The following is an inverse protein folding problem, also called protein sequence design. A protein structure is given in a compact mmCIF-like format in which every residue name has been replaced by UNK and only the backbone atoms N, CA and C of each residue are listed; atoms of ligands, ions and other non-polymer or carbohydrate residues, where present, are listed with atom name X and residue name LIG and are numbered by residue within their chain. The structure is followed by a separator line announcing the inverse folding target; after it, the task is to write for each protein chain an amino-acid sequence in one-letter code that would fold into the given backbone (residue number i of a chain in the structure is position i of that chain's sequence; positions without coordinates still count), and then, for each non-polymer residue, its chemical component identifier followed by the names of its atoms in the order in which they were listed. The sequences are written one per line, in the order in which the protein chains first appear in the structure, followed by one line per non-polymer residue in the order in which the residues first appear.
data_IF_004583182407
#
_entry.id   IF_004583182407
#
_cell.length_a   1.000
_cell.length_b   1.000
_cell.length_c   1.000
_cell.angle_alpha   90.00
_cell.angle_beta   90.00
_cell.angle_gamma   90.00
#
_symmetry.space_group_name_H-M   'P 1'
#
loop_
_entity.id
_entity.type
_entity.pdbx_description
1 polymer ?
#
# COMPACT_ATOMS: atom_id res chain seq x y z
N UNK A 1 24.32 1.40 6.93
CA UNK A 1 24.03 1.47 8.57
C UNK A 1 23.94 2.98 8.64
N UNK A 2 24.10 4.00 7.63
CA UNK A 2 23.92 5.71 7.95
C UNK A 2 22.77 5.90 7.75
N UNK A 3 22.43 5.53 6.77
CA UNK A 3 20.34 5.27 6.67
C UNK A 3 19.91 4.85 7.84
N UNK A 4 20.08 4.09 7.94
CA UNK A 4 19.43 2.64 9.33
C UNK A 4 19.50 3.97 10.62
N UNK A 5 20.63 4.60 11.09
CA UNK A 5 21.11 5.70 11.90
C UNK A 5 20.22 6.83 12.09
N UNK A 6 20.33 7.11 10.72
CA UNK A 6 19.74 8.98 10.21
C UNK A 6 17.93 8.38 10.34
N UNK A 7 17.62 7.47 9.97
CA UNK A 7 16.05 7.18 10.20
C UNK A 7 16.13 7.01 11.45
N UNK A 8 16.54 6.05 12.11
CA UNK A 8 16.56 5.89 13.92
C UNK A 8 16.12 7.65 14.58
N UNK A 9 17.34 8.60 14.13
CA UNK A 9 17.40 9.92 14.87
C UNK A 9 16.46 10.44 14.19
N UNK A 10 15.72 10.90 12.89
CA UNK A 10 14.52 10.97 12.18
C UNK A 10 13.54 10.76 12.97
N UNK A 11 12.81 9.56 13.53
CA UNK A 11 11.95 8.99 14.20
C UNK A 11 12.32 9.43 15.67
N UNK A 12 13.62 9.06 16.22
CA UNK A 12 13.41 9.74 17.91
C UNK A 12 13.33 11.52 17.81
N UNK A 13 13.65 12.31 16.89
CA UNK A 13 13.55 13.55 16.67
C UNK A 13 12.07 13.86 17.09
N UNK A 14 11.63 13.00 16.23
CA UNK A 14 9.78 12.99 16.42
C UNK A 14 9.49 12.44 18.15
N UNK A 15 9.80 12.52 18.77
CA UNK A 15 9.71 12.23 19.72
C UNK A 15 9.46 10.47 20.65
N UNK A 16 9.80 9.78 19.41
CA UNK A 16 9.34 8.28 19.53
C UNK A 16 10.07 7.47 19.58
N UNK A 17 10.09 6.33 20.70
CA UNK A 17 10.90 5.53 20.73
C UNK A 17 11.39 4.38 19.84
N UNK A 18 12.96 4.27 19.44
CA UNK A 18 12.92 3.69 18.28
C UNK A 18 13.93 2.29 19.14
N UNK A 19 13.68 0.99 17.64
CA UNK A 19 14.60 -0.23 18.14
C UNK A 19 14.93 -0.86 16.53
N UNK A 20 16.10 -1.40 16.87
CA UNK A 20 16.48 -2.28 15.80
C UNK A 20 15.83 -3.99 16.16
N UNK A 21 15.78 -4.27 14.84
CA UNK A 21 15.46 -5.92 14.73
C UNK A 21 16.44 -6.29 14.20
N UNK A 22 17.40 -6.99 14.35
CA UNK A 22 18.73 -7.73 13.58
C UNK A 22 17.99 -9.34 13.76
N UNK A 23 18.59 -9.72 12.51
CA UNK A 23 18.29 -11.17 12.64
C UNK A 23 18.86 -11.58 11.53
N UNK A 24 18.63 -12.75 11.26
CA UNK A 24 18.64 -13.94 9.92
C UNK A 24 17.35 -14.00 9.21
N UNK A 25 17.25 -14.40 8.34
CA UNK A 25 15.82 -15.09 7.09
C UNK A 25 16.59 -15.26 5.47
N UNK A 26 16.21 -16.67 5.55
CA UNK A 26 16.28 -16.99 4.23
C UNK A 26 15.50 -16.81 3.01
N UNK A 27 16.10 -16.25 1.83
CA UNK A 27 15.38 -15.90 0.80
C UNK A 27 14.30 -17.45 0.01
N UNK A 28 14.02 -17.13 -0.50
CA UNK A 28 13.51 -18.49 -1.02
C UNK A 28 14.04 -19.97 -2.25
N UNK A 29 15.40 -18.82 -2.68
CA UNK A 29 16.67 -19.37 -3.37
C UNK A 29 17.31 -19.98 -2.57
N UNK A 30 17.12 -19.36 -1.31
CA UNK A 30 18.27 -20.48 0.07
C UNK A 30 19.21 -19.55 -0.07
N UNK A 31 19.25 -18.46 -0.31
CA UNK A 31 20.02 -17.04 0.16
C UNK A 31 20.08 -16.54 1.76
N UNK A 32 21.33 -17.25 2.61
CA UNK A 32 20.62 -16.41 4.30
C UNK A 32 21.29 -15.07 4.15
N UNK A 33 20.12 -14.02 4.52
CA UNK A 33 20.58 -12.59 4.78
C UNK A 33 20.55 -12.19 5.89
N UNK A 34 21.48 -10.91 6.73
CA UNK A 34 21.51 -10.60 8.05
C UNK A 34 20.81 -9.62 7.71
N UNK A 35 19.64 -8.95 8.12
CA UNK A 35 18.66 -7.76 8.04
C UNK A 35 18.26 -6.86 9.49
N UNK A 36 18.04 -5.68 9.02
CA UNK A 36 18.21 -4.69 10.36
C UNK A 36 16.99 -3.62 9.97
N UNK A 37 15.83 -4.10 10.72
CA UNK A 37 14.66 -3.25 10.47
C UNK A 37 14.92 -2.43 11.74
N UNK A 38 14.42 -1.04 11.16
CA UNK A 38 14.29 -0.26 11.88
C UNK A 38 12.71 0.60 12.44
N UNK A 39 12.25 0.22 13.97
CA UNK A 39 11.18 0.24 14.45
C UNK A 39 10.88 1.34 15.33
N UNK A 40 9.84 1.58 15.43
CA UNK A 40 8.76 2.75 16.09
C UNK A 40 7.62 2.38 16.51
N UNK A 41 7.07 2.84 17.76
CA UNK A 41 5.54 2.70 17.57
C UNK A 41 5.06 3.70 18.30
N UNK A 42 3.92 4.37 18.02
CA UNK A 42 2.73 5.26 18.33
C UNK A 42 1.63 4.15 19.40
N UNK A 43 1.74 4.44 20.79
CA UNK A 43 0.72 3.49 21.55
C UNK A 43 -0.62 4.58 20.98
N UNK A 44 -1.72 3.50 20.91
CA UNK A 44 -2.87 3.84 21.11
C UNK A 44 -3.45 3.53 22.45
N UNK A 45 -4.71 4.31 22.21
CA UNK A 45 -5.53 4.03 23.98
C UNK A 45 -6.18 3.14 24.21
N UNK A 46 -6.09 1.83 23.14
CA UNK A 46 -7.43 0.66 23.26
C UNK A 46 -6.58 -0.33 22.96
N UNK A 47 -6.86 -1.91 23.38
CA UNK A 47 -5.95 -2.74 23.28
C UNK A 47 -6.25 -3.61 21.86
N UNK A 48 -6.72 -2.94 20.47
CA UNK A 48 -7.31 -3.09 19.40
C UNK A 48 -5.89 -4.35 18.72
N UNK A 49 -6.37 -4.20 17.26
CA UNK A 49 -5.09 -4.75 16.37
C UNK A 49 -4.29 -3.45 16.32
N UNK A 50 -3.20 -3.60 15.74
CA UNK A 50 -2.13 -2.58 15.33
C UNK A 50 -2.37 -2.25 13.83
N UNK A 51 -2.12 -0.94 13.64
CA UNK A 51 -1.62 -0.47 11.99
C UNK A 51 -0.32 -0.50 12.06
N UNK A 52 0.31 -1.12 10.83
CA UNK A 52 1.88 -1.10 10.37
C UNK A 52 2.05 -0.03 9.01
N UNK A 53 2.34 1.26 9.55
CA UNK A 53 3.45 1.28 8.31
C UNK A 53 4.50 1.11 8.04
N UNK A 54 4.51 1.09 6.28
CA UNK A 54 5.83 -0.32 5.88
C UNK A 54 6.37 0.25 4.86
N UNK A 55 7.61 0.78 4.60
CA UNK A 55 8.27 0.97 3.63
C UNK A 55 9.79 0.34 4.22
N UNK A 56 10.65 0.08 2.53
CA UNK A 56 12.14 -0.45 2.79
C UNK A 56 13.51 0.36 3.04
N UNK A 57 13.80 0.72 3.18
CA UNK A 57 14.74 1.34 2.95
C UNK A 57 16.35 0.93 2.83
N UNK A 58 16.49 -0.11 2.05
CA UNK A 58 17.33 -0.69 1.11
C UNK A 58 17.12 -0.25 -0.09
N UNK A 59 18.20 -0.55 -1.32
CA UNK A 59 17.64 0.13 -2.47
C UNK A 59 18.41 -1.36 -3.64
N UNK A 60 18.10 -1.30 -4.89
CA UNK A 60 18.19 -2.26 -6.12
C UNK A 60 19.69 -2.37 -5.44
N UNK A 61 20.62 -3.79 -5.31
CA UNK A 61 22.17 -3.59 -4.51
C UNK A 61 22.90 -3.79 -6.46
N UNK A 62 22.17 -3.91 -7.39
CA UNK A 62 23.21 -4.40 -8.73
C UNK A 62 22.37 -3.89 -9.32
N UNK A 63 22.29 -2.40 -9.04
CA UNK A 63 22.13 -1.69 -10.27
C UNK A 63 22.80 -0.13 -10.09
N UNK A 64 23.32 -0.03 -9.13
CA UNK A 64 23.97 1.47 -8.30
C UNK A 64 22.44 2.73 -8.12
N UNK A 65 21.30 1.87 -8.16
CA UNK A 65 20.17 2.61 -7.87
C UNK A 65 20.75 3.39 -6.17
N UNK A 66 20.36 4.47 -6.22
CA UNK A 66 20.07 5.47 -4.89
C UNK A 66 18.92 5.26 -4.45
N UNK A 67 17.55 4.56 -4.77
CA UNK A 67 16.88 4.60 -4.31
C UNK A 67 15.62 5.54 -3.73
N UNK A 68 15.84 6.57 -4.27
CA UNK A 68 14.91 7.76 -4.27
C UNK A 68 13.55 7.42 -4.10
N UNK A 69 13.20 6.72 -5.39
CA UNK A 69 11.62 6.22 -5.51
C UNK A 69 11.36 5.30 -4.89
N UNK A 70 12.56 4.05 -4.96
CA UNK A 70 12.52 3.09 -4.45
C UNK A 70 13.52 2.73 -3.54
N UNK A 71 13.10 2.66 -1.81
CA UNK A 71 11.92 3.53 -1.97
C UNK A 71 12.02 4.54 -1.01
N UNK A 72 12.95 5.16 -0.57
CA UNK A 72 13.25 6.56 -0.23
C UNK A 72 12.11 7.21 0.09
N UNK A 73 11.16 7.28 -1.33
CA UNK A 73 9.87 8.35 -0.92
C UNK A 73 8.89 7.81 0.03
N UNK A 74 8.85 6.24 -0.10
CA UNK A 74 7.27 5.96 0.96
C UNK A 74 8.32 6.16 2.33
N UNK A 75 9.36 5.99 2.53
CA UNK A 75 10.41 6.23 3.80
C UNK A 75 10.01 7.30 4.09
N UNK A 76 10.00 8.68 3.49
CA UNK A 76 9.94 10.15 3.56
C UNK A 76 8.14 10.54 3.68
N UNK A 77 7.23 9.72 2.85
CA UNK A 77 5.83 10.08 3.09
C UNK A 77 5.46 9.59 4.41
N UNK A 78 5.80 8.44 4.86
CA UNK A 78 5.49 7.85 6.54
C UNK A 78 6.30 8.76 7.33
N UNK A 79 7.40 9.56 7.48
CA UNK A 79 8.33 10.12 8.42
C UNK A 79 7.21 11.75 8.50
N UNK A 80 6.70 12.20 7.42
CA UNK A 80 6.73 13.20 7.13
C UNK A 80 4.88 13.85 7.84
N UNK A 81 4.29 12.02 7.55
CA UNK A 81 3.13 11.81 7.80
C UNK A 81 2.89 11.65 9.27
N UNK A 82 3.72 11.36 9.57
CA UNK A 82 3.66 10.35 10.92
C UNK A 82 4.09 11.75 11.74
N UNK A 83 5.28 12.96 11.46
CA UNK A 83 5.15 14.12 11.75
C UNK A 83 3.84 15.16 12.58
N UNK A 84 3.24 14.98 10.98
CA UNK A 84 2.19 15.97 11.00
C UNK A 84 0.79 15.34 11.91
N UNK A 85 0.97 14.14 11.98
CA UNK A 85 -0.26 13.05 12.92
C UNK A 85 0.53 13.51 14.30
N UNK A 86 1.29 13.37 14.82
CA UNK A 86 1.89 14.16 16.61
C UNK A 86 1.68 15.64 16.34
N UNK A 87 1.86 16.08 15.44
CA UNK A 87 1.83 17.68 15.44
C UNK A 87 0.78 18.28 15.76
N UNK A 88 -0.33 17.40 15.05
CA UNK A 88 -1.68 18.25 15.36
C UNK A 88 -2.57 17.36 16.92
N UNK A 89 -1.47 16.65 17.31
CA UNK A 89 -1.98 16.10 18.61
C UNK A 89 -3.18 14.72 18.42
N UNK A 90 -3.11 14.36 16.90
CA UNK A 90 -4.10 13.66 16.48
C UNK A 90 -4.36 11.82 17.68
N UNK A 91 -4.87 11.48 18.05
CA UNK A 91 -5.46 10.46 18.85
C UNK A 91 -6.08 8.96 17.79
N UNK A 92 -5.27 8.05 18.62
CA UNK A 92 -5.40 6.94 17.56
C UNK A 92 -6.00 5.98 19.20
N UNK A 93 -6.84 5.39 18.94
CA UNK A 93 -7.46 3.90 19.12
C UNK A 93 -5.99 2.75 19.08
N UNK A 94 -5.68 2.15 18.22
CA UNK A 94 -4.89 1.33 17.99
C UNK A 94 -3.72 1.68 17.93
N UNK A 95 -2.32 1.05 18.09
CA UNK A 95 -1.30 1.16 18.31
C UNK A 95 -1.06 1.48 16.20
N UNK A 96 0.29 2.05 16.05
CA UNK A 96 0.57 2.70 15.08
C UNK A 96 1.76 2.24 14.90
N UNK A 97 2.73 0.85 14.51
CA UNK A 97 3.70 1.03 14.41
C UNK A 97 4.65 0.89 12.64
N UNK A 98 5.54 2.29 13.02
CA UNK A 98 6.45 2.27 11.77
C UNK A 98 7.46 1.11 11.82
N UNK A 99 7.74 0.64 10.57
CA UNK A 99 8.75 -0.30 10.29
C UNK A 99 9.25 0.03 8.81
N UNK A 100 10.26 0.66 9.08
CA UNK A 100 11.18 0.48 8.01
C UNK A 100 12.02 -0.51 7.76
N UNK A 101 11.58 -1.69 6.54
CA UNK A 101 12.20 -2.80 6.82
C UNK A 101 13.69 -2.81 5.64
N UNK A 102 14.55 -4.03 5.84
CA UNK A 102 15.91 -3.88 5.53
C UNK A 102 15.79 -5.12 4.14
N UNK A 103 16.76 -5.28 3.29
CA UNK A 103 16.77 -6.42 2.44
C UNK A 103 15.45 -6.66 1.68
N UNK A 104 14.56 -5.97 1.61
CA UNK A 104 13.41 -5.81 0.48
C UNK A 104 14.19 -6.51 -0.89
N UNK A 105 15.09 -5.66 -1.30
CA UNK A 105 15.48 -5.98 -2.70
C UNK A 105 16.64 -7.31 -2.87
N UNK A 106 16.67 -7.78 -1.65
CA UNK A 106 17.31 -9.53 -1.75
C UNK A 106 16.31 -10.26 -1.56
N UNK A 107 15.20 -10.44 -1.41
CA UNK A 107 14.03 -10.97 -1.04
C UNK A 107 13.37 -10.75 0.27
N UNK A 108 12.77 -9.86 0.47
CA UNK A 108 11.65 -9.46 1.37
C UNK A 108 11.86 -9.84 3.14
N UNK A 109 13.07 -9.79 2.71
CA UNK A 109 13.73 -10.60 4.25
C UNK A 109 13.66 -9.75 5.46
N UNK A 110 13.69 -8.29 5.08
CA UNK A 110 13.12 -7.72 6.77
C UNK A 110 11.67 -7.59 6.74
N UNK A 111 10.94 -7.72 5.80
CA UNK A 111 9.16 -8.23 6.67
C UNK A 111 9.30 -9.77 6.42
N UNK A 112 10.06 -10.79 6.71
CA UNK A 112 10.33 -11.88 6.65
C UNK A 112 10.69 -12.20 7.96
N UNK A 113 11.62 -11.47 8.55
CA UNK A 113 12.31 -11.24 9.78
C UNK A 113 11.22 -10.78 10.85
N UNK A 114 10.54 -9.60 10.33
CA UNK A 114 9.44 -8.70 10.87
C UNK A 114 8.51 -10.30 11.53
N UNK A 115 7.73 -10.38 10.79
CA UNK A 115 6.26 -11.28 10.39
C UNK A 115 6.59 -12.65 11.27
N UNK A 116 7.89 -13.32 11.34
CA UNK A 116 8.18 -14.57 12.03
C UNK A 116 8.81 -14.39 13.51
N UNK A 117 9.46 -13.42 13.20
CA UNK A 117 10.00 -13.64 15.06
C UNK A 117 9.93 -11.97 15.74
N UNK A 118 9.20 -11.21 15.50
CA UNK A 118 8.51 -9.89 16.27
C UNK A 118 7.49 -10.19 17.04
N UNK A 119 7.34 -10.00 17.89
CA UNK A 119 6.49 -10.22 18.86
C UNK A 119 5.20 -9.03 18.33
N UNK A 120 5.79 -8.05 18.47
CA UNK A 120 4.44 -6.87 17.74
C UNK A 120 3.55 -7.61 16.06
N UNK A 121 4.17 -8.65 15.51
CA UNK A 121 3.38 -9.06 14.42
C UNK A 121 2.08 -9.76 14.46
N UNK A 122 2.42 -10.13 15.66
CA UNK A 122 1.01 -11.62 16.69
C UNK A 122 0.16 -10.34 16.66
N UNK A 123 -0.08 -9.18 16.35
CA UNK A 123 -1.53 -8.32 17.24
C UNK A 123 -1.39 -7.14 15.52
N UNK A 124 -0.73 -7.17 14.76
CA UNK A 124 -1.24 -6.46 13.56
C UNK A 124 -2.26 -7.28 12.68
N UNK A 125 -3.30 -6.14 12.51
CA UNK A 125 -4.34 -5.92 11.99
C UNK A 125 -4.40 -5.47 10.81
N UNK A 126 -3.58 -4.78 10.58
CA UNK A 126 -3.64 -4.04 8.41
C UNK A 126 -2.22 -3.14 8.31
N UNK A 127 -1.60 -4.05 6.84
CA UNK A 127 -0.45 -2.89 6.67
C UNK A 127 -0.66 -2.13 5.50
N UNK A 128 -0.23 -0.91 5.41
CA UNK A 128 -0.45 0.39 4.17
C UNK A 128 1.54 0.83 4.25
N UNK A 129 1.34 -0.15 3.01
CA UNK A 129 2.95 -0.08 2.46
C UNK A 129 3.29 0.35 1.51
N UNK A 130 4.06 1.52 1.54
CA UNK A 130 4.26 2.47 0.64
C UNK A 130 5.63 1.75 -0.53
N UNK A 131 5.58 1.98 -1.61
CA UNK A 131 6.37 1.45 -3.07
C UNK A 131 6.50 2.69 -3.92
N UNK A 132 7.26 1.93 -4.81
CA UNK A 132 7.87 2.76 -6.09
C UNK A 132 8.13 1.33 -7.44
N UNK A 133 7.71 1.54 -8.61
CA UNK A 133 8.02 0.99 -10.10
C UNK A 133 8.00 1.88 -10.74
N UNK A 134 8.68 3.31 -10.30
CA UNK A 134 9.01 4.17 -11.44
C UNK A 134 9.64 5.18 -10.71
N UNK A 135 9.33 6.32 -10.99
CA UNK A 135 9.88 8.15 -10.42
C UNK A 135 8.98 8.88 -10.71
N UNK A 136 7.68 8.50 -11.05
CA UNK A 136 6.25 9.36 -11.68
C UNK A 136 5.30 9.03 -11.17
N UNK A 137 3.87 9.75 -11.78
CA UNK A 137 2.72 9.57 -12.02
C UNK A 137 2.00 9.41 -10.43
N UNK A 138 0.52 9.02 -10.69
CA UNK A 138 -0.07 8.96 -9.62
C UNK A 138 0.23 7.52 -8.83
N UNK A 139 0.19 7.38 -7.71
CA UNK A 139 0.51 6.54 -6.53
C UNK A 139 -1.03 5.68 -6.57
N UNK A 140 -1.03 4.25 -7.52
CA UNK A 140 -2.48 3.10 -7.49
C UNK A 140 -1.99 2.67 -6.09
N UNK A 141 -3.48 2.81 -5.71
CA UNK A 141 -3.87 1.41 -5.17
C UNK A 141 -3.71 0.06 -5.25
N UNK A 142 -3.25 -0.54 -4.39
CA UNK A 142 -3.38 -1.90 -4.91
C UNK A 142 -3.49 -2.55 -3.40
N UNK A 143 -4.27 -4.32 -3.56
CA UNK A 143 -4.63 -4.54 -2.61
C UNK A 143 -3.98 -5.92 -2.25
N UNK A 144 -3.62 -6.72 -1.07
CA UNK A 144 -3.32 -7.70 -0.79
C UNK A 144 -4.54 -8.29 -0.22
N UNK A 145 -5.07 -9.15 -0.39
CA UNK A 145 -6.31 -10.27 0.38
C UNK A 145 -6.15 -11.56 0.84
N UNK A 146 -6.43 -12.06 1.80
CA UNK A 146 -6.11 -13.20 2.01
C UNK A 146 -7.80 -13.92 1.47
N UNK A 147 -8.53 -13.38 1.65
CA UNK A 147 -9.68 -14.14 0.82
C UNK A 147 -10.39 -13.31 -0.24
N UNK A 148 -11.70 -12.54 0.05
CA UNK A 148 -12.06 -11.41 -1.07
C UNK A 148 -11.89 -9.69 -0.51
N UNK A 149 -12.40 -9.26 -1.36
CA UNK A 149 -11.74 -7.84 -0.89
C UNK A 149 -12.88 -6.68 -0.54
N UNK A 150 -14.18 -7.42 -0.10
CA UNK A 150 -15.60 -6.56 -0.22
C UNK A 150 -15.21 -5.51 0.98
N UNK A 151 -14.40 -6.03 2.43
CA UNK A 151 -14.64 -5.15 3.79
C UNK A 151 -13.11 -4.59 3.62
N UNK A 152 -12.12 -4.55 2.67
CA UNK A 152 -11.03 -3.61 2.33
C UNK A 152 -11.56 -2.63 1.12
N UNK A 153 -11.94 -3.00 0.20
CA UNK A 153 -12.73 -1.41 -0.44
C UNK A 153 -13.62 -0.91 0.54
N UNK A 154 -14.65 -1.41 1.46
CA UNK A 154 -15.95 -0.46 2.00
C UNK A 154 -14.49 0.24 3.16
N UNK A 155 -13.82 -0.30 3.61
CA UNK A 155 -12.56 0.31 4.34
C UNK A 155 -11.76 1.19 3.87
N UNK A 156 -11.33 1.41 3.28
CA UNK A 156 -10.74 1.95 1.87
C UNK A 156 -11.75 3.61 1.54
N UNK A 157 -12.70 3.52 1.35
CA UNK A 157 -13.45 4.13 0.76
C UNK A 157 -14.04 5.12 1.92
N UNK A 158 -14.32 4.13 3.38
CA UNK A 158 -14.37 4.98 4.86
C UNK A 158 -13.33 5.91 4.70
N UNK A 159 -12.15 5.54 4.80
CA UNK A 159 -10.81 6.23 5.31
C UNK A 159 -10.77 7.79 3.94
N UNK A 160 -11.55 7.95 3.46
CA UNK A 160 -11.71 8.97 2.38
C UNK A 160 -10.61 9.80 1.61
N UNK A 161 -10.17 8.64 0.97
CA UNK A 161 -8.51 9.39 0.44
C UNK A 161 -8.96 10.27 -0.50
N UNK A 162 -8.62 11.63 -0.80
CA UNK A 162 -8.02 12.14 -1.52
C UNK A 162 -7.77 12.08 -3.32
N UNK A 163 -7.86 11.95 -4.10
CA UNK A 163 -7.62 11.91 -5.06
C UNK A 163 -6.95 10.44 -5.96
N UNK A 164 -8.18 9.45 -5.10
CA UNK A 164 -7.43 7.63 -5.64
C UNK A 164 -7.45 7.54 -6.83
N UNK A 165 -6.57 6.97 -6.86
CA UNK A 165 -5.59 6.06 -8.01
C UNK A 165 -6.03 4.50 -8.04
N UNK A 166 -6.74 3.78 -8.61
CA UNK A 166 -7.33 2.56 -8.58
C UNK A 166 -8.62 1.63 -9.44
N UNK A 167 -8.32 0.72 -10.09
CA UNK A 167 -9.48 -0.16 -10.51
C UNK A 167 -9.16 -1.66 -10.13
N UNK A 168 -10.23 -2.67 -10.22
CA UNK A 168 -10.04 -4.08 -9.79
C UNK A 168 -9.25 -4.28 -11.29
N UNK A 169 -9.30 -4.15 -12.43
CA UNK A 169 -8.68 -4.52 -13.56
C UNK A 169 -6.95 -4.65 -13.34
N UNK A 170 -6.76 -3.56 -12.69
CA UNK A 170 -5.44 -2.97 -12.46
C UNK A 170 -5.15 -4.10 -10.91
N UNK A 171 -5.75 -4.47 -10.06
CA UNK A 171 -5.25 -5.26 -8.97
C UNK A 171 -5.53 -6.69 -9.60
N UNK A 172 -6.31 -7.29 -10.80
CA UNK A 172 -6.11 -8.68 -11.37
C UNK A 172 -4.67 -8.49 -11.89
N UNK A 173 -4.12 -7.73 -12.78
CA UNK A 173 -3.09 -7.73 -13.63
C UNK A 173 -1.97 -7.89 -12.46
N UNK A 174 -1.84 -6.93 -11.02
CA UNK A 174 -0.62 -6.77 -10.56
C UNK A 174 -0.82 -8.29 -9.67
N UNK A 175 -1.79 -8.87 -9.49
CA UNK A 175 -2.03 -10.78 -9.16
C UNK A 175 -1.49 -11.42 -10.15
N UNK A 176 -1.16 -11.05 -11.30
CA UNK A 176 -0.54 -12.07 -12.46
C UNK A 176 0.68 -11.83 -12.66
N UNK A 177 1.03 -10.49 -12.21
CA UNK A 177 2.77 -10.30 -12.36
C UNK A 177 3.30 -11.24 -11.46
N UNK A 178 4.59 -11.40 -11.61
CA UNK A 178 5.80 -11.99 -10.41
C UNK A 178 6.40 -10.62 -9.36
N UNK A 179 5.26 -9.82 -9.37
CA UNK A 179 5.89 -8.36 -8.21
C UNK A 179 5.41 -8.99 -7.03
N UNK A 180 6.16 -9.25 -6.41
CA UNK A 180 5.96 -9.81 -4.84
C UNK A 180 6.69 -8.49 -4.26
N UNK A 181 6.07 -7.76 -2.97
CA UNK A 181 6.37 -6.72 -1.63
C UNK A 181 6.80 -7.27 -0.42
N UNK A 182 6.83 -6.16 -0.03
CA UNK A 182 6.83 -6.75 1.71
C UNK A 182 5.68 -6.88 1.90
N UNK A 183 4.93 -6.45 1.99
CA UNK A 183 3.42 -6.66 2.26
C UNK A 183 2.80 -8.26 1.71
N UNK A 184 3.27 -8.48 0.68
CA UNK A 184 2.94 -9.93 0.08
C UNK A 184 3.82 -11.38 1.25
N UNK A 185 4.74 -10.51 2.03
CA UNK A 185 4.93 -11.44 3.35
C UNK A 185 4.19 -11.66 4.47
N UNK A 186 3.97 -10.08 4.48
CA UNK A 186 2.86 -10.00 5.70
C UNK A 186 1.29 -11.16 5.38
N UNK A 187 0.96 -11.23 4.11
CA UNK A 187 -0.03 -11.65 3.36
C UNK A 187 0.23 -13.19 4.08
N UNK A 188 1.17 -13.89 3.32
CA UNK A 188 1.66 -14.93 3.20
C UNK A 188 1.68 -16.12 4.59
N UNK A 189 3.17 -15.17 4.82
CA UNK A 189 3.22 -16.20 6.29
C UNK A 189 2.58 -15.12 7.67
N UNK A 190 2.18 -13.94 7.66
CA UNK A 190 1.34 -13.27 8.69
C UNK A 190 -0.46 -13.77 9.10
N UNK A 191 -0.98 -14.29 7.26
CA UNK A 191 -2.12 -13.93 7.42
C UNK A 191 -3.15 -12.46 8.07
N UNK A 192 -1.86 -11.44 7.60
CA UNK A 192 -2.23 -9.99 7.40
C UNK A 192 -1.96 -9.19 6.68
N UNK A 193 -3.48 -8.69 6.10
CA UNK A 193 -4.21 -7.96 4.53
C UNK A 193 -3.80 -6.85 4.84
N UNK A 194 -3.32 -5.73 3.52
CA UNK A 194 -2.98 -4.32 3.37
C UNK A 194 -3.13 -3.83 2.30
N UNK A 195 -2.80 -2.97 2.05
CA UNK A 195 -2.55 -1.85 0.76
C UNK A 195 -1.35 -1.48 0.53
N UNK A 196 -1.16 -2.14 -0.71
CA UNK A 196 0.26 -1.35 -1.50
C UNK A 196 -0.36 0.03 -2.14
N UNK A 197 0.84 1.29 -2.36
CA UNK A 197 0.50 2.63 -2.58
C UNK A 197 1.76 2.50 -3.57
N UNK A 198 1.44 2.16 -5.10
CA UNK A 198 2.82 2.26 -5.91
C UNK A 198 2.35 2.84 -7.25
N UNK A 199 3.50 3.74 -7.54
CA UNK A 199 3.45 4.61 -8.44
C UNK A 199 4.91 3.86 -9.94
N UNK A 200 4.29 3.98 -10.98
CA UNK A 200 4.80 3.13 -11.74
C UNK A 200 5.06 4.16 -13.10
N UNK A 201 4.51 5.35 -13.22
CA UNK A 201 5.66 6.16 -14.20
C UNK A 201 6.95 6.54 -14.41
N UNK A 202 7.37 6.55 -15.44
CA UNK A 202 8.74 6.65 -15.44
C UNK A 202 9.73 5.38 -15.12
N UNK A 203 8.93 4.21 -15.70
CA UNK A 203 9.39 3.00 -15.03
C UNK A 203 10.65 2.84 -15.40
N UNK A 204 11.61 3.66 -16.28
CA UNK A 204 12.60 3.02 -16.78
C UNK A 204 13.94 3.96 -16.33
N UNK A 205 13.57 4.22 -14.75
CA UNK A 205 14.33 4.70 -13.61
C UNK A 205 14.38 3.85 -13.16
N UNK A 206 13.44 2.88 -12.56
CA UNK A 206 13.01 1.89 -11.52
C UNK A 206 14.35 0.97 -11.33
N UNK A 207 15.35 0.39 -10.78
CA UNK A 207 16.24 -0.29 -10.68
C UNK A 207 17.30 -0.34 -11.64
N UNK A 208 17.76 1.35 -11.58
CA UNK A 208 18.71 1.82 -12.12
C UNK A 208 19.25 2.82 -11.15
N UNK A 209 20.65 3.57 -12.13
CA UNK A 209 21.45 4.77 -11.85
C UNK A 209 20.44 6.16 -11.75
N UNK A 210 19.14 5.96 -12.50
CA UNK A 210 18.58 7.26 -12.92
C UNK A 210 16.87 7.17 -11.60
N UNK A 211 17.30 6.06 -10.51
CA UNK A 211 16.88 6.38 -9.37
C UNK A 211 17.15 7.03 -7.81
N UNK A 212 17.01 8.19 -8.37
CA UNK A 212 17.53 9.78 -7.88
C UNK A 212 17.23 10.43 -7.66
N UNK A 213 17.24 11.65 -7.00
CA UNK A 213 16.47 12.98 -6.41
C UNK A 213 16.04 13.75 -7.64
N UNK A 214 17.20 13.83 -8.44
CA UNK A 214 16.73 14.73 -9.81
C UNK A 214 15.20 14.06 -10.26
N UNK A 215 15.33 12.61 -10.51
CA UNK A 215 14.40 11.99 -11.70
C UNK A 215 13.03 11.96 -10.42
N UNK A 216 13.04 11.92 -9.45
CA UNK A 216 11.70 11.79 -8.58
C UNK A 216 10.66 12.46 -8.58
N UNK A 217 9.69 12.80 -9.24
CA UNK A 217 8.43 13.38 -9.19
C UNK A 217 8.11 13.95 -7.56
N UNK A 218 7.96 15.58 -7.50
CA UNK A 218 7.87 15.86 -5.96
C UNK A 218 5.89 15.73 -5.94
N UNK A 219 5.07 15.87 -7.01
CA UNK A 219 4.08 15.33 -7.14
C UNK A 219 3.67 14.39 -6.67
N UNK A 220 4.08 13.17 -7.09
CA UNK A 220 4.29 11.56 -7.16
C UNK A 220 4.40 11.87 -5.62
N UNK A 221 5.56 12.41 -4.85
CA UNK A 221 5.44 12.27 -3.62
C UNK A 221 4.26 13.04 -2.45
N UNK A 222 4.00 13.99 -2.96
CA UNK A 222 2.62 14.58 -2.52
C UNK A 222 1.50 13.67 -2.51
N UNK A 223 1.19 12.88 -3.77
CA UNK A 223 0.19 12.27 -3.88
C UNK A 223 0.09 11.10 -2.76
N UNK A 224 1.41 10.29 -2.66
CA UNK A 224 1.69 9.06 -1.59
C UNK A 224 0.83 9.91 -0.33
N UNK A 225 1.37 10.99 0.11
CA UNK A 225 1.14 11.91 1.24
C UNK A 225 -0.52 11.95 1.34
N UNK A 226 -0.99 12.34 0.26
CA UNK A 226 -2.55 12.76 0.06
C UNK A 226 -3.33 11.32 0.44
N UNK A 227 -2.90 10.12 0.39
CA UNK A 227 -3.72 9.10 0.40
C UNK A 227 -3.31 8.81 2.49
N UNK A 228 -1.84 8.44 3.09
CA UNK A 228 -1.63 8.23 4.07
C UNK A 228 -2.28 8.98 5.24
N UNK A 229 -2.36 10.74 4.90
CA UNK A 229 -2.71 11.45 5.93
C UNK A 229 -4.56 10.82 6.35
N UNK A 230 -5.24 10.63 5.21
CA UNK A 230 -6.47 10.37 6.11
C UNK A 230 -6.67 8.91 6.43
N UNK A 231 -5.75 7.99 5.46
CA UNK A 231 -6.03 6.95 6.38
C UNK A 231 -5.25 6.68 7.58
N UNK A 232 -4.35 7.05 7.68
CA UNK A 232 -3.68 6.85 8.73
C UNK A 232 -4.71 7.33 9.70
N UNK A 233 -5.54 8.15 9.67
CA UNK A 233 -6.32 9.04 10.67
C UNK A 233 -7.44 8.19 10.64
N UNK A 234 -7.74 7.47 9.81
CA UNK A 234 -9.49 6.66 9.79
C UNK A 234 -8.80 5.14 10.09
N UNK A 235 -7.71 4.53 10.03
CA UNK A 235 -7.79 3.13 10.74
C UNK A 235 -6.65 2.94 12.30
N UNK A 236 -5.84 4.28 12.35
CA UNK A 236 -5.64 4.61 13.97
C UNK A 236 -6.90 4.24 14.91
N UNK A 237 -7.93 4.86 14.16
CA UNK A 237 -9.29 4.61 15.13
C UNK A 237 -10.00 3.36 14.66
N UNK A 238 -10.31 2.57 13.49
CA UNK A 238 -10.77 1.71 12.85
C UNK A 238 -10.48 0.40 13.79
N UNK A 239 -11.87 -0.40 13.43
CA UNK A 239 -12.10 -1.54 14.17
C UNK A 239 -11.07 -2.64 13.17
N UNK A 240 -10.24 -2.99 13.09
CA UNK A 240 -8.88 -4.22 12.57
C UNK A 240 -8.81 -4.95 12.79
N UNK A 241 -9.59 -5.65 13.05
CA UNK A 241 -10.06 -7.33 13.79
C UNK A 241 -11.00 -7.46 12.78
N UNK A 242 -11.85 -7.07 11.68
CA UNK A 242 -13.11 -7.36 10.73
C UNK A 242 -12.68 -7.30 9.35
N UNK A 243 -11.14 -7.17 8.94
CA UNK A 243 -11.60 -6.93 7.31
C UNK A 243 -11.20 -7.67 6.89
N UNK A 244 -11.44 -9.28 7.36
CA UNK A 244 -11.52 -10.34 6.28
C UNK A 244 -13.34 -10.35 5.77
N UNK A 245 -13.28 -10.95 4.31
CA UNK A 245 -14.52 -10.71 3.30
C UNK A 245 -14.04 -12.22 2.42
N UNK A 246 -15.48 -12.79 2.47
CA UNK A 246 -15.51 -13.75 1.23
C UNK A 246 -16.02 -13.62 0.60
N UNK A 247 -16.60 -12.28 0.13
CA UNK A 247 -17.49 -11.43 -0.90
C UNK A 247 -15.99 -10.39 -1.61
N UNK A 248 -16.29 -10.40 -2.79
CA UNK A 248 -15.29 -9.45 -3.74
C UNK A 248 -16.40 -8.70 -3.88
N UNK A 249 -16.22 -6.97 -4.17
CA UNK A 249 -16.37 -5.85 -4.59
C UNK A 249 -15.29 -5.63 -5.59
N UNK A 250 -16.51 -4.89 -7.15
CA UNK A 250 -15.07 -4.16 -8.11
C UNK A 250 -15.58 -3.15 -7.61
N UNK A 251 -14.40 -2.18 -8.13
CA UNK A 251 -13.94 -0.74 -7.72
C UNK A 251 -13.04 -0.05 -8.98
N UNK A 252 -13.27 1.49 -8.76
CA UNK A 252 -12.73 2.00 -10.03
C UNK A 252 -13.01 3.28 -9.72
N UNK A 253 -11.92 4.52 -10.05
CA UNK A 253 -11.76 5.92 -9.83
C UNK A 253 -12.54 6.34 -10.66
N UNK A 254 -13.25 7.10 -10.82
CA UNK A 254 -13.61 8.51 -12.01
C UNK A 254 -12.90 10.12 -10.79
N UNK A 255 -13.49 10.64 -11.60
CA UNK A 255 -12.59 12.25 -11.83
C UNK A 255 -12.88 12.62 -9.82
N UNK A 256 -14.53 12.57 -9.74
CA UNK A 256 -14.80 12.65 -8.09
C UNK A 256 -15.15 11.75 -7.34
N UNK A 257 -14.86 10.79 -7.88
CA UNK A 257 -15.50 9.56 -6.76
C UNK A 257 -14.80 8.12 -7.03
N UNK A 258 -14.77 7.36 -5.62
CA UNK A 258 -14.03 6.54 -5.64
C UNK A 258 -15.66 5.57 -5.62
N UNK A 259 -16.01 4.52 -6.65
CA UNK A 259 -16.99 3.74 -7.12
C UNK A 259 -16.77 2.31 -6.72
N UNK A 260 -17.47 1.43 -6.19
CA UNK A 260 -17.40 0.17 -5.65
C UNK A 260 -19.02 -0.49 -5.96
N UNK A 261 -18.94 -1.68 -5.91
CA UNK A 261 -20.39 -2.56 -5.59
C UNK A 261 -20.26 -4.20 -5.31
N UNK A 262 -21.10 -4.76 -5.08
CA UNK A 262 -20.79 -6.38 -5.04
C UNK A 262 -20.19 -7.04 -6.65
N UNK A 263 -20.01 -8.08 -6.61
CA UNK A 263 -18.97 -8.50 -7.81
C UNK A 263 -20.42 -9.41 -8.38
N UNK A 264 -21.53 -9.74 -7.87
CA UNK A 264 -22.15 -10.34 -8.52
C UNK A 264 -23.65 -8.98 -9.38
N UNK A 265 -23.33 -7.96 -9.18
CA UNK A 265 -24.03 -7.58 -9.69
C UNK A 265 -23.21 -6.84 -11.24
N UNK A 266 -22.22 -7.34 -11.87
CA UNK A 266 -21.48 -7.70 -13.22
C UNK A 266 -22.82 -8.08 -13.73
N UNK A 267 -23.25 -9.02 -14.09
CA UNK A 267 -23.70 -9.76 -14.58
C UNK A 267 -25.29 -9.13 -15.05
N UNK A 268 -26.37 -8.72 -14.15
CA UNK A 268 -27.19 -7.61 -14.14
C UNK A 268 -27.23 -6.32 -14.75
N UNK A 269 -25.97 -5.50 -14.47
CA UNK A 269 -25.76 -4.59 -14.96
C UNK A 269 -25.14 -4.89 -16.46
N UNK A 270 -24.28 -5.86 -16.58
CA UNK A 270 -23.96 -5.99 -18.15
C UNK A 270 -25.60 -6.19 -19.05
N UNK A 271 -26.41 -7.49 -18.79
CA UNK A 271 -27.81 -7.57 -19.06
C UNK A 271 -28.84 -6.27 -19.28
N UNK A 272 -28.33 -5.62 -18.32
CA UNK A 272 -29.21 -4.09 -18.62
C UNK A 272 -28.87 -3.24 -19.50
N UNK A 273 -27.41 -2.90 -19.95
CA UNK A 273 -26.87 -1.97 -20.44
C UNK A 273 -26.90 -2.91 -22.37
N UNK A 274 -26.75 -4.19 -21.86
CA UNK A 274 -27.51 -5.05 -23.60
C UNK A 274 -28.71 -4.90 -24.06
N UNK A 275 -29.74 -4.99 -22.88
CA UNK A 275 -30.68 -4.27 -23.07
C UNK A 275 -31.22 -3.53 -23.12
N UNK A 276 -30.76 -2.13 -22.81
CA UNK A 276 -30.40 -0.65 -23.54
C UNK A 276 -30.21 -0.62 -24.87
N UNK A 277 -28.96 -1.16 -25.07
CA UNK A 277 -28.32 -1.03 -26.14
C UNK A 277 -29.14 -1.69 -27.48
N UNK A 278 -29.87 -2.21 -27.56
CA UNK A 278 -30.89 -3.04 -28.09
C UNK A 278 -32.04 -2.61 -28.61
N UNK A 279 -33.13 -2.02 -27.03
CA UNK A 279 -33.88 -0.55 -27.69
C UNK A 279 -33.22 0.32 -28.39
N UNK A 280 -32.21 1.00 -28.05
CA UNK A 280 -31.78 2.17 -28.67
C UNK A 280 -31.47 1.90 -30.29
N UNK A 281 -31.29 0.40 -30.27
CA UNK A 281 -31.10 0.10 -31.90
C UNK A 281 -32.22 0.11 -32.85
N UNK A 282 -33.53 -0.37 -31.79
CA UNK A 282 -34.88 -0.94 -32.08
C UNK A 282 -35.73 0.84 -32.73
N UNK A 283 -35.23 1.93 -31.34
CA UNK A 283 -35.91 3.03 -31.59
C UNK A 283 -35.12 3.78 -32.61
N UNK A 284 -33.64 3.59 -33.07
CA UNK A 284 -33.43 4.41 -34.37
C UNK A 284 -33.60 3.50 -35.61
N UNK A 285 -33.96 2.13 -35.53
CA UNK A 285 -34.63 1.85 -36.58
C UNK A 285 -35.91 1.76 -37.12
N UNK A 286 -36.81 2.28 -36.57
CA UNK A 286 -37.95 2.29 -36.21
C UNK A 286 -38.29 3.83 -36.35
N UNK A 287 -37.10 4.57 -35.92
CA UNK A 287 -37.07 6.17 -36.40
C UNK A 287 -36.80 6.48 -37.79
N UNK A 288 -36.20 5.44 -38.82
CA UNK A 288 -35.17 5.60 -39.67
C UNK A 288 -34.25 6.48 -39.31
N UNK A 289 -33.30 6.13 -38.28
CA UNK A 289 -32.50 6.98 -38.19
C UNK A 289 -31.08 5.96 -38.44
N UNK A 290 -31.21 4.72 -38.03
CA UNK A 290 -30.26 3.49 -38.55
C UNK A 290 -30.84 2.70 -39.30
N UNK A 291 -30.26 2.61 -40.89
CA UNK A 291 -30.63 1.54 -42.02
C UNK A 291 -29.80 0.54 -41.62
N UNK A 292 -30.41 -0.35 -41.81
CA UNK A 292 -29.68 -1.81 -41.74
C UNK A 292 -29.45 -2.59 -42.81
#
# INVERSE_FOLDING_TARGET
DEVALYLQKELQNLGLQTSFQEGFTMTEKGTLVQSKNILARIKGSENGKALVLLSHYDSAPHSFSKGASDDASGVATILESVRAFLYNNSKNKNDIIILFSDAEELGLNGAALFVTQHQWAKNVGLVLNFEARGSAGPSYMLMETNQGNAQMVEAFDEGNSKFPASNSLMYSIYKMLPNDTDLTVFREKGAIQGFNFAFIDHHYNYHTMQDDFENISPKTIAHQGSYLMPLLSYFSNADLSNLNSEADEVYFTVPFAFIHYPFNWINPMWIGVLALFVLFILIGIGKRLIVV
#
